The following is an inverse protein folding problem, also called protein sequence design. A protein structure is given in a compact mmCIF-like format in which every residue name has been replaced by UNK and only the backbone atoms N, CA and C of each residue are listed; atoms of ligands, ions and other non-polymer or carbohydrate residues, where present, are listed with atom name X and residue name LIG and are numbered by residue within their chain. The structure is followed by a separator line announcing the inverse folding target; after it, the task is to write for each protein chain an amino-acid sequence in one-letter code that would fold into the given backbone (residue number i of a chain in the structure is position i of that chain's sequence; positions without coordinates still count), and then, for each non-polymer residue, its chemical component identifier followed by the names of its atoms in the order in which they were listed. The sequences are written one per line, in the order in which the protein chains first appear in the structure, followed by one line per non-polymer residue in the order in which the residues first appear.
data_IF_053527327844
#
_entry.id   IF_053527327844
#
_cell.length_a   1.000
_cell.length_b   1.000
_cell.length_c   1.000
_cell.angle_alpha   90.00
_cell.angle_beta   90.00
_cell.angle_gamma   90.00
#
_symmetry.space_group_name_H-M   'P 1'
#
loop_
_entity.id
_entity.type
_entity.pdbx_description
1 polymer ?
#
# COMPACT_ATOMS: atom_id res chain seq x y z
N UNK A 1 32.37 74.54 -105.49
CA UNK A 1 33.05 73.07 -104.94
C UNK A 1 33.10 72.71 -103.74
N UNK A 2 33.43 73.83 -102.91
CA UNK A 2 33.55 73.53 -101.28
C UNK A 2 32.13 73.88 -100.31
N UNK A 3 31.14 74.07 -101.08
CA UNK A 3 30.28 74.73 -100.43
C UNK A 3 29.01 73.13 -100.03
N UNK A 4 29.12 72.34 -101.11
CA UNK A 4 28.37 70.57 -101.27
C UNK A 4 29.13 70.06 -100.39
N UNK A 5 30.94 70.39 -100.19
CA UNK A 5 31.40 69.25 -99.18
C UNK A 5 31.13 69.24 -97.52
N UNK A 6 31.15 70.69 -97.45
CA UNK A 6 31.06 71.05 -96.22
C UNK A 6 29.51 71.11 -95.89
N UNK A 7 28.40 70.82 -96.63
CA UNK A 7 27.11 70.46 -96.17
C UNK A 7 26.91 68.82 -95.71
N UNK A 8 27.78 68.32 -97.04
CA UNK A 8 27.18 66.49 -96.78
C UNK A 8 28.17 66.73 -95.32
N UNK A 9 29.33 67.14 -94.75
CA UNK A 9 30.26 66.44 -93.90
C UNK A 9 29.17 67.08 -92.79
N UNK A 10 28.83 68.54 -92.63
CA UNK A 10 27.45 68.22 -91.54
C UNK A 10 26.42 67.60 -91.39
N UNK A 11 25.79 66.79 -92.40
CA UNK A 11 24.83 66.14 -92.33
C UNK A 11 25.35 64.59 -92.20
N UNK A 12 26.47 64.16 -92.01
CA UNK A 12 26.92 62.98 -92.28
C UNK A 12 27.13 63.26 -90.55
N UNK A 13 27.62 64.06 -89.90
CA UNK A 13 28.28 64.80 -88.39
C UNK A 13 26.47 64.82 -87.50
N UNK A 14 25.60 65.07 -87.88
CA UNK A 14 24.01 65.21 -87.68
C UNK A 14 23.92 63.91 -87.63
N UNK A 15 23.89 62.81 -88.65
CA UNK A 15 23.85 61.46 -88.69
C UNK A 15 24.31 60.58 -87.66
N UNK A 16 25.28 60.62 -87.29
CA UNK A 16 26.14 60.02 -86.34
C UNK A 16 25.66 60.06 -85.04
N UNK A 17 25.40 62.04 -84.96
CA UNK A 17 25.32 62.04 -83.64
C UNK A 17 23.40 61.60 -83.28
N UNK A 18 22.46 61.68 -84.18
CA UNK A 18 21.42 60.66 -84.21
C UNK A 18 21.48 59.29 -84.05
N UNK A 19 22.36 58.66 -84.54
CA UNK A 19 22.77 57.23 -84.28
C UNK A 19 23.34 57.06 -82.99
N UNK A 20 24.36 57.57 -82.49
CA UNK A 20 24.71 57.63 -81.13
C UNK A 20 23.85 57.84 -79.62
N UNK A 21 22.44 59.03 -79.86
CA UNK A 21 21.57 59.08 -79.64
C UNK A 21 20.66 58.05 -78.96
N UNK A 22 20.20 57.38 -80.48
CA UNK A 22 19.82 56.17 -80.64
C UNK A 22 20.23 55.25 -79.96
N UNK A 23 21.61 54.79 -80.08
CA UNK A 23 22.39 53.96 -78.95
C UNK A 23 22.45 53.69 -77.58
N UNK A 24 22.30 55.05 -77.01
CA UNK A 24 22.58 55.63 -75.96
C UNK A 24 20.84 55.17 -75.30
N UNK A 25 19.65 55.61 -75.79
CA UNK A 25 18.55 55.76 -75.97
C UNK A 25 18.23 53.97 -75.51
N UNK A 26 18.75 53.28 -76.60
CA UNK A 26 18.86 51.92 -76.80
C UNK A 26 19.09 51.15 -75.56
N UNK A 27 20.64 51.23 -75.08
CA UNK A 27 21.17 50.65 -74.07
C UNK A 27 20.59 51.27 -72.47
N UNK A 28 20.23 52.27 -72.44
CA UNK A 28 19.13 52.76 -71.25
C UNK A 28 18.02 52.21 -71.29
N UNK A 29 17.92 51.57 -72.17
CA UNK A 29 16.34 50.71 -71.91
C UNK A 29 16.57 49.36 -72.04
N UNK A 30 17.98 49.03 -72.60
CA UNK A 30 18.53 47.51 -72.01
C UNK A 30 18.30 47.83 -70.61
N UNK A 31 19.04 48.36 -70.01
CA UNK A 31 19.72 48.46 -68.86
C UNK A 31 18.10 48.63 -67.83
N UNK A 32 17.27 49.39 -67.88
CA UNK A 32 16.19 49.62 -67.70
C UNK A 32 15.56 48.08 -67.69
N UNK A 33 15.26 47.47 -68.53
CA UNK A 33 14.88 45.86 -68.60
C UNK A 33 15.61 45.38 -67.67
N UNK A 34 17.04 45.09 -67.74
CA UNK A 34 17.34 44.13 -66.96
C UNK A 34 17.23 44.77 -65.50
N UNK A 35 17.33 45.60 -64.76
CA UNK A 35 16.99 46.01 -63.51
C UNK A 35 15.21 45.55 -63.12
N UNK A 36 14.55 45.89 -64.10
CA UNK A 36 13.11 45.30 -63.81
C UNK A 36 13.28 43.94 -63.55
N UNK A 37 13.59 43.31 -64.80
CA UNK A 37 13.76 41.51 -64.77
C UNK A 37 14.20 41.36 -63.14
N UNK A 38 14.95 41.69 -62.81
CA UNK A 38 15.97 41.48 -61.45
C UNK A 38 14.92 41.86 -60.49
N UNK A 39 14.40 42.98 -60.36
CA UNK A 39 13.53 43.44 -59.40
C UNK A 39 12.46 42.60 -59.25
N UNK A 40 11.40 41.86 -60.31
CA UNK A 40 10.41 41.18 -60.79
C UNK A 40 10.97 39.82 -59.93
N UNK A 41 12.53 39.54 -60.13
CA UNK A 41 12.64 37.89 -60.01
C UNK A 41 12.85 37.72 -58.21
N UNK A 42 13.75 39.18 -57.75
CA UNK A 42 13.20 39.03 -56.32
C UNK A 42 12.04 39.25 -55.89
N UNK A 43 10.89 40.00 -56.00
CA UNK A 43 9.68 40.30 -55.14
C UNK A 43 9.15 38.81 -55.52
N UNK A 44 9.34 37.78 -56.87
CA UNK A 44 8.58 36.50 -57.08
C UNK A 44 9.56 35.41 -55.58
N UNK A 45 10.43 35.41 -55.61
CA UNK A 45 11.30 35.03 -54.51
C UNK A 45 10.97 35.05 -53.32
N UNK A 46 10.52 36.09 -52.80
CA UNK A 46 10.28 37.22 -51.57
C UNK A 46 9.01 36.83 -51.49
N UNK A 47 7.84 36.56 -52.20
CA UNK A 47 6.64 36.39 -52.29
C UNK A 47 6.91 34.47 -52.22
N UNK A 48 7.53 33.77 -52.43
CA UNK A 48 7.36 32.52 -52.21
C UNK A 48 7.78 32.26 -51.20
N UNK A 49 8.96 32.95 -50.41
CA UNK A 49 9.89 32.42 -49.13
C UNK A 49 8.39 33.02 -47.76
N UNK A 50 7.82 33.64 -48.14
CA UNK A 50 7.01 34.31 -47.44
C UNK A 50 5.53 33.46 -47.05
N UNK A 51 5.37 32.57 -48.65
CA UNK A 51 4.15 31.55 -48.96
C UNK A 51 4.46 30.53 -47.81
N UNK A 52 6.14 29.87 -47.78
CA UNK A 52 6.63 29.16 -47.29
C UNK A 52 6.70 28.83 -45.57
N UNK A 53 7.15 29.96 -45.67
CA UNK A 53 6.74 30.28 -43.97
C UNK A 53 5.70 30.48 -43.36
N UNK A 54 4.47 31.19 -44.32
CA UNK A 54 2.82 31.19 -43.49
C UNK A 54 2.16 29.67 -43.67
N UNK A 55 2.89 28.77 -45.01
CA UNK A 55 2.37 27.14 -45.15
C UNK A 55 3.63 26.18 -43.36
N UNK A 56 4.35 26.42 -43.12
CA UNK A 56 5.30 26.12 -42.23
C UNK A 56 4.39 26.62 -40.48
N UNK A 57 4.72 27.72 -40.91
CA UNK A 57 3.50 28.37 -39.15
C UNK A 57 2.21 27.48 -39.21
N UNK A 58 1.32 27.62 -40.31
CA UNK A 58 -0.09 26.78 -39.96
C UNK A 58 0.36 25.10 -39.65
N UNK A 59 1.01 24.23 -40.65
CA UNK A 59 1.25 23.54 -40.12
C UNK A 59 1.70 23.22 -38.53
N UNK A 60 2.46 24.31 -38.17
CA UNK A 60 3.78 24.07 -36.69
C UNK A 60 1.72 24.45 -35.35
N UNK A 61 0.72 25.47 -35.89
CA UNK A 61 -0.16 25.66 -35.16
C UNK A 61 -1.10 24.50 -35.16
N UNK A 62 -0.98 23.29 -36.01
CA UNK A 62 -2.30 22.76 -36.58
C UNK A 62 -1.24 21.43 -35.53
N UNK A 63 -0.08 20.77 -35.90
CA UNK A 63 0.81 20.14 -34.89
C UNK A 63 -0.15 20.60 -33.12
N UNK A 64 0.68 21.53 -32.84
CA UNK A 64 0.12 22.10 -31.11
C UNK A 64 -1.23 21.78 -31.16
N UNK A 65 -2.15 22.41 -31.84
CA UNK A 65 -3.05 22.20 -31.48
C UNK A 65 -3.60 20.18 -31.55
N UNK A 66 -3.08 19.83 -32.29
CA UNK A 66 -3.09 18.77 -31.95
C UNK A 66 -2.89 17.66 -30.65
N UNK A 67 -1.50 18.03 -30.40
CA UNK A 67 -0.67 17.82 -29.33
C UNK A 67 -1.40 18.35 -27.98
N UNK A 68 -2.41 19.12 -27.97
CA UNK A 68 -3.11 19.89 -27.25
C UNK A 68 -4.33 19.16 -26.77
N UNK A 69 -4.94 18.61 -27.79
CA UNK A 69 -5.89 17.94 -27.32
C UNK A 69 -6.05 16.12 -27.23
N UNK A 70 -4.43 15.70 -27.77
CA UNK A 70 -3.79 14.59 -27.15
C UNK A 70 -3.86 15.10 -25.41
N UNK A 71 -3.40 15.68 -25.28
CA UNK A 71 -3.14 16.09 -23.67
C UNK A 71 -4.04 16.23 -22.69
N UNK A 72 -5.31 17.02 -23.49
CA UNK A 72 -6.20 16.94 -22.60
C UNK A 72 -6.75 16.04 -22.80
N UNK A 73 -7.07 14.97 -23.60
CA UNK A 73 -7.65 13.50 -23.80
C UNK A 73 -7.29 12.86 -22.86
N UNK A 74 -5.55 12.64 -22.74
CA UNK A 74 -4.97 11.67 -21.92
C UNK A 74 -5.25 12.26 -19.97
N UNK A 75 -5.45 13.65 -20.23
CA UNK A 75 -5.55 14.39 -18.91
C UNK A 75 -7.27 14.02 -18.46
N UNK A 76 -7.97 14.20 -19.38
CA UNK A 76 -9.74 13.59 -18.67
C UNK A 76 -9.97 11.94 -18.28
N UNK A 77 -8.97 11.18 -19.00
CA UNK A 77 -9.08 9.55 -18.61
C UNK A 77 -8.35 9.78 -17.53
N UNK A 78 -7.62 10.08 -17.22
CA UNK A 78 -6.66 10.20 -16.01
C UNK A 78 -7.12 10.54 -14.92
N UNK A 79 -8.28 11.63 -14.63
CA UNK A 79 -9.29 11.75 -14.08
C UNK A 79 -10.03 11.05 -13.45
N UNK A 80 -11.22 10.34 -14.81
CA UNK A 80 -12.15 9.68 -15.02
C UNK A 80 -11.52 8.09 -14.29
N UNK A 81 -10.47 7.37 -14.54
CA UNK A 81 -9.83 6.28 -13.79
C UNK A 81 -9.25 6.51 -12.21
N UNK A 82 -8.92 7.83 -12.11
CA UNK A 82 -8.66 8.21 -10.81
C UNK A 82 -10.25 8.18 -9.49
N UNK A 83 -11.04 8.25 -10.62
CA UNK A 83 -12.46 8.91 -9.85
C UNK A 83 -12.86 7.23 -9.74
N UNK A 84 -12.67 6.40 -10.68
CA UNK A 84 -13.11 5.23 -9.93
C UNK A 84 -12.06 4.13 -9.31
N UNK A 85 -10.71 4.81 -9.23
CA UNK A 85 -9.96 3.91 -8.22
C UNK A 85 -10.26 4.52 -6.44
N UNK A 86 -10.57 5.67 -6.90
CA UNK A 86 -10.83 5.86 -5.14
C UNK A 86 -12.55 5.57 -4.80
N UNK A 87 -13.50 4.73 -5.76
CA UNK A 87 -14.73 4.39 -5.41
C UNK A 87 -14.85 3.20 -5.06
N UNK A 88 -13.00 2.49 -6.45
CA UNK A 88 -13.51 0.99 -5.65
C UNK A 88 -12.47 0.67 -4.62
N UNK A 89 -11.79 1.68 -3.84
CA UNK A 89 -11.06 1.34 -2.56
C UNK A 89 -12.07 1.87 -1.48
N UNK A 90 -12.77 2.94 -1.66
CA UNK A 90 -14.27 2.98 -0.68
C UNK A 90 -14.59 1.74 -0.96
N UNK A 91 -15.56 1.07 -1.87
CA UNK A 91 -16.09 -0.01 -1.69
C UNK A 91 -15.43 -1.68 -1.12
N UNK A 92 -14.66 -1.49 -1.35
CA UNK A 92 -13.27 -2.43 -0.89
C UNK A 92 -13.01 -2.41 0.61
N UNK A 93 -13.06 -1.01 1.23
CA UNK A 93 -12.26 -0.77 2.36
C UNK A 93 -14.35 -0.71 3.29
N UNK A 94 -15.65 -0.43 2.74
CA UNK A 94 -16.82 -0.65 2.97
C UNK A 94 -16.85 -2.69 3.27
N UNK A 95 -16.73 -3.10 2.54
CA UNK A 95 -16.84 -4.64 2.02
C UNK A 95 -15.97 -5.19 2.82
N UNK A 96 -14.49 -4.53 3.42
CA UNK A 96 -13.50 -5.70 4.28
C UNK A 96 -14.55 -5.13 5.81
N UNK A 97 -14.89 -4.42 5.65
CA UNK A 97 -15.44 -3.54 6.83
C UNK A 97 -17.05 -4.43 7.53
N UNK A 98 -17.60 -4.92 6.18
CA UNK A 98 -18.64 -5.70 6.26
C UNK A 98 -18.66 -7.36 6.45
N UNK A 99 -17.38 -7.84 6.06
CA UNK A 99 -16.72 -9.16 6.76
C UNK A 99 -16.37 -9.12 7.57
N UNK A 100 -15.36 -8.25 8.42
CA UNK A 100 -15.39 -8.12 9.78
C UNK A 100 -16.32 -8.15 10.75
N UNK A 101 -17.90 -7.56 10.26
CA UNK A 101 -18.56 -7.66 11.34
C UNK A 101 -19.46 -8.81 11.16
N UNK A 102 -19.60 -9.57 9.86
CA UNK A 102 -19.69 -11.01 9.97
C UNK A 102 -19.43 -11.98 10.64
N UNK A 103 -17.87 -12.33 10.16
CA UNK A 103 -16.81 -12.71 11.06
C UNK A 103 -17.48 -12.66 12.81
N UNK A 104 -17.37 -11.65 13.44
CA UNK A 104 -17.80 -11.28 14.72
C UNK A 104 -18.85 -12.15 15.35
N UNK A 105 -20.01 -11.83 14.04
CA UNK A 105 -21.50 -11.86 14.87
C UNK A 105 -21.47 -13.53 14.79
N UNK A 106 -20.86 -14.56 13.60
CA UNK A 106 -20.84 -15.85 13.74
C UNK A 106 -20.30 -16.79 14.57
N UNK A 107 -18.97 -16.17 15.27
CA UNK A 107 -17.80 -16.33 16.45
C UNK A 107 -19.04 -16.08 17.48
N UNK A 108 -19.71 -15.34 17.78
CA UNK A 108 -20.33 -14.83 18.83
C UNK A 108 -21.83 -16.00 18.64
N UNK A 109 -22.22 -16.70 17.73
CA UNK A 109 -23.44 -17.17 17.27
C UNK A 109 -22.74 -18.53 17.40
N UNK A 110 -21.39 -19.15 17.24
CA UNK A 110 -21.04 -20.13 17.81
C UNK A 110 -20.46 -20.09 19.48
N UNK A 111 -20.44 -19.09 19.71
CA UNK A 111 -20.01 -18.99 21.08
C UNK A 111 -21.14 -19.61 21.77
N UNK A 112 -22.59 -18.63 21.75
CA UNK A 112 -23.23 -19.31 22.19
C UNK A 112 -23.71 -20.44 21.94
N UNK A 113 -23.94 -21.01 20.93
CA UNK A 113 -24.38 -22.26 20.76
C UNK A 113 -23.28 -23.39 21.77
N UNK A 114 -22.25 -22.87 21.78
CA UNK A 114 -21.03 -24.07 22.65
C UNK A 114 -21.41 -23.57 24.45
N UNK A 115 -22.12 -22.27 24.97
CA UNK A 115 -22.61 -21.87 26.02
C UNK A 115 -24.08 -22.89 26.27
N UNK A 116 -24.96 -23.27 25.37
CA UNK A 116 -26.08 -23.47 25.46
C UNK A 116 -26.05 -25.16 25.87
N UNK A 117 -25.00 -25.85 24.91
CA UNK A 117 -24.37 -27.35 25.22
C UNK A 117 -23.56 -27.64 26.37
N UNK A 118 -22.91 -26.50 26.74
CA UNK A 118 -22.43 -26.61 28.14
C UNK A 118 -23.57 -26.86 29.48
N UNK A 119 -24.59 -25.50 29.11
CA UNK A 119 -25.70 -25.82 30.03
C UNK A 119 -26.87 -26.67 29.66
N UNK A 120 -26.67 -27.37 28.91
CA UNK A 120 -27.79 -28.84 28.71
C UNK A 120 -26.85 -30.22 29.14
N UNK A 121 -25.65 -30.31 29.05
CA UNK A 121 -25.04 -30.89 29.18
C UNK A 121 -24.88 -31.90 31.24
N UNK A 122 -25.00 -32.75 30.97
CA UNK A 122 -25.26 -33.37 32.81
C UNK A 122 -23.94 -33.69 33.18
N UNK A 123 -23.17 -34.15 32.01
CA UNK A 123 -21.65 -34.40 32.57
C UNK A 123 -20.94 -33.42 32.45
N UNK A 124 -20.55 -32.92 34.31
CA UNK A 124 -19.56 -31.82 34.43
C UNK A 124 -18.57 -31.32 33.71
N UNK A 125 -18.01 -32.69 33.53
CA UNK A 125 -16.68 -32.85 32.53
C UNK A 125 -16.60 -32.11 31.00
N UNK A 126 -17.58 -32.65 30.30
CA UNK A 126 -18.11 -32.44 28.87
C UNK A 126 -18.53 -30.69 28.98
N UNK A 127 -19.66 -30.51 29.94
CA UNK A 127 -19.74 -29.51 30.36
C UNK A 127 -18.61 -28.01 30.22
N UNK A 128 -17.60 -28.29 31.11
CA UNK A 128 -16.27 -27.76 31.07
C UNK A 128 -16.11 -27.37 29.77
N UNK A 129 -15.61 -28.42 29.06
CA UNK A 129 -14.66 -28.47 27.69
C UNK A 129 -15.94 -27.69 27.14
N UNK A 130 -17.12 -27.67 27.09
CA UNK A 130 -18.20 -26.70 25.67
C UNK A 130 -17.97 -25.35 26.23
N UNK A 131 -17.60 -25.15 27.62
CA UNK A 131 -17.29 -23.58 28.35
C UNK A 131 -15.65 -22.81 27.84
N UNK A 132 -14.52 -23.96 27.76
CA UNK A 132 -13.54 -23.64 27.81
C UNK A 132 -13.66 -23.81 25.87
N UNK A 133 -13.85 -24.57 25.04
CA UNK A 133 -14.55 -24.34 23.84
C UNK A 133 -15.28 -22.28 23.43
N UNK A 134 -15.86 -22.46 24.35
CA UNK A 134 -17.06 -20.78 24.06
C UNK A 134 -16.00 -19.63 24.41
N UNK A 135 -15.29 -19.98 25.60
CA UNK A 135 -14.34 -19.19 25.62
C UNK A 135 -12.90 -18.88 24.55
N UNK A 136 -13.22 -19.56 24.01
CA UNK A 136 -11.75 -19.63 22.84
C UNK A 136 -12.05 -18.84 21.80
N UNK A 137 -13.37 -19.26 21.37
CA UNK A 137 -14.14 -18.73 20.14
C UNK A 137 -14.69 -17.02 20.64
N UNK A 138 -15.01 -17.05 22.19
CA UNK A 138 -14.96 -15.26 22.48
C UNK A 138 -13.66 -14.40 22.46
N UNK A 139 -12.77 -15.01 22.82
CA UNK A 139 -11.08 -14.80 22.26
C UNK A 139 -10.91 -14.10 20.87
N UNK A 140 -11.65 -15.48 20.27
CA UNK A 140 -10.86 -14.90 18.86
C UNK A 140 -12.08 -14.06 18.63
N UNK A 141 -13.03 -13.96 18.16
CA UNK A 141 -14.23 -12.55 17.88
C UNK A 141 -13.29 -11.60 18.47
N UNK A 142 -12.97 -11.23 19.83
CA UNK A 142 -12.17 -10.43 20.37
C UNK A 142 -11.31 -9.36 19.84
N UNK A 143 -10.00 -10.84 19.41
CA UNK A 143 -9.06 -10.20 18.80
C UNK A 143 -9.61 -10.04 17.45
N UNK A 144 -10.53 -10.90 16.42
CA UNK A 144 -10.92 -10.09 15.16
C UNK A 144 -11.58 -8.75 15.12
N UNK A 145 -12.15 -8.52 16.58
CA UNK A 145 -12.94 -7.09 16.31
C UNK A 145 -11.50 -6.16 16.55
N UNK A 146 -10.52 -6.20 17.39
CA UNK A 146 -9.93 -5.31 17.85
C UNK A 146 -9.15 -5.00 16.61
N UNK A 147 -8.43 -5.81 16.03
CA UNK A 147 -7.76 -6.18 14.85
C UNK A 147 -7.67 -4.68 13.41
N UNK A 148 -9.24 -4.70 13.68
CA UNK A 148 -10.00 -3.83 12.39
C UNK A 148 -10.67 -2.61 12.55
N UNK A 149 -10.24 -2.29 13.55
CA UNK A 149 -10.79 -0.53 14.65
C UNK A 149 -9.69 0.32 14.19
N UNK A 150 -8.37 0.11 14.01
CA UNK A 150 -7.56 1.42 13.58
C UNK A 150 -7.61 1.96 12.13
N UNK A 151 -7.25 3.42 12.04
CA UNK A 151 -7.14 4.00 10.78
C UNK A 151 -6.70 3.55 9.25
N UNK A 152 -5.42 2.26 9.46
CA UNK A 152 -4.64 1.51 8.48
C UNK A 152 -4.83 0.41 8.31
N UNK A 153 -5.60 -0.12 7.69
CA UNK A 153 -6.26 -1.70 7.11
C UNK A 153 -5.02 -2.38 7.85
N UNK A 154 -4.42 -3.43 8.57
CA UNK A 154 -3.72 -4.13 8.42
C UNK A 154 -2.36 -3.83 9.23
N UNK A 155 -2.44 -2.43 9.62
CA UNK A 155 -1.46 -2.29 10.48
C UNK A 155 -1.64 -2.27 12.11
N UNK A 156 -1.06 -3.10 12.89
CA UNK A 156 -1.48 -3.11 14.15
C UNK A 156 -0.75 -3.02 15.49
N UNK A 157 -0.40 -1.59 16.14
CA UNK A 157 -0.14 -1.60 16.90
C UNK A 157 -0.03 -3.12 18.10
N UNK A 158 1.12 -3.83 18.11
CA UNK A 158 1.19 -5.01 19.30
C UNK A 158 1.32 -4.81 20.07
N UNK A 159 1.94 -3.42 20.94
CA UNK A 159 1.95 -3.32 22.27
C UNK A 159 0.75 -2.92 22.66
N UNK A 160 -0.50 -2.20 22.35
CA UNK A 160 -2.04 -2.18 22.64
C UNK A 160 -2.67 -3.17 22.65
N UNK A 161 -2.59 -3.76 21.35
CA UNK A 161 -3.25 -4.92 21.22
C UNK A 161 -2.98 -6.11 22.39
N UNK A 162 -1.74 -6.26 22.80
CA UNK A 162 -1.45 -7.39 23.49
C UNK A 162 -1.77 -6.93 25.16
N UNK A 163 -1.86 -5.67 25.62
CA UNK A 163 -1.99 -5.05 26.16
C UNK A 163 -3.46 -5.28 27.07
N UNK A 164 -4.62 -4.87 25.52
CA UNK A 164 -5.41 -5.13 25.71
C UNK A 164 -6.31 -6.43 25.92
N UNK A 165 -5.73 -7.42 24.88
CA UNK A 165 -6.10 -8.76 25.49
C UNK A 165 -5.72 -9.55 27.04
N UNK A 166 -4.54 -8.90 27.48
CA UNK A 166 -4.19 -9.38 28.56
C UNK A 166 -5.25 -9.09 29.84
N UNK A 167 -5.78 -7.17 29.58
CA UNK A 167 -6.64 -7.03 30.57
C UNK A 167 -8.04 -7.83 30.43
N UNK A 168 -8.50 -7.92 29.44
CA UNK A 168 -9.72 -8.65 29.03
C UNK A 168 -9.54 -10.09 29.47
N UNK A 169 -8.21 -10.69 29.53
CA UNK A 169 -8.09 -12.46 30.10
C UNK A 169 -8.28 -12.09 31.64
N UNK A 170 -7.57 -11.17 32.40
CA UNK A 170 -7.38 -11.27 33.75
C UNK A 170 -8.76 -10.73 34.07
N UNK A 171 -10.01 -9.90 33.50
CA UNK A 171 -11.17 -9.50 33.40
C UNK A 171 -12.00 -11.25 33.50
N UNK A 172 -12.15 -11.97 32.73
CA UNK A 172 -12.72 -12.67 32.24
C UNK A 172 -12.26 -14.06 33.34
N UNK A 173 -11.51 -14.13 33.95
CA UNK A 173 -10.59 -15.13 35.54
C UNK A 173 -10.48 -14.35 36.37
N UNK A 174 -11.64 -13.11 36.98
CA UNK A 174 -11.91 -12.60 37.78
C UNK A 174 -11.94 -13.14 39.14
N UNK A 175 -12.27 -14.66 39.47
CA UNK A 175 -12.40 -15.32 40.88
C UNK A 175 -10.52 -15.78 41.23
N UNK A 176 -9.92 -15.49 40.49
CA UNK A 176 -8.48 -16.09 40.72
C UNK A 176 -7.45 -14.60 40.76
N UNK A 177 -8.03 -13.90 40.00
CA UNK A 177 -7.28 -12.17 39.83
C UNK A 177 -6.98 -11.54 40.75
N UNK A 178 -7.79 -11.56 41.94
CA UNK A 178 -7.24 -9.92 42.79
C UNK A 178 -5.81 -10.43 43.73
N UNK A 179 -5.25 -11.87 43.09
CA UNK A 179 -3.49 -11.96 43.41
C UNK A 179 -2.76 -12.33 42.28
N UNK A 180 -2.99 -12.34 41.22
CA UNK A 180 -2.05 -12.69 39.77
C UNK A 180 -1.66 -11.50 39.80
N UNK A 181 -0.62 -10.89 39.55
CA UNK A 181 -0.42 -9.39 38.49
C UNK A 181 0.08 -10.57 37.53
N UNK A 182 -0.62 -9.77 36.12
CA UNK A 182 0.06 -9.64 34.66
C UNK A 182 0.90 -8.58 34.14
N UNK A 183 1.94 -8.53 34.03
CA UNK A 183 3.05 -7.96 33.39
C UNK A 183 3.44 -8.16 31.80
N UNK A 184 3.68 -7.04 31.21
CA UNK A 184 3.61 -7.04 29.25
C UNK A 184 4.62 -5.70 29.00
N UNK A 185 6.15 -6.88 28.65
CA UNK A 185 7.46 -5.88 28.45
C UNK A 185 7.54 -5.86 26.76
N UNK A 186 6.39 -5.34 25.95
CA UNK A 186 6.42 -5.38 24.70
C UNK A 186 7.33 -4.45 23.63
N UNK A 187 8.16 -4.50 23.03
CA UNK A 187 8.12 -3.88 22.00
C UNK A 187 7.55 -2.96 21.16
N UNK A 188 7.16 -1.46 20.71
CA UNK A 188 6.35 -1.05 19.89
C UNK A 188 7.01 -1.61 18.41
N UNK A 189 6.21 -2.08 18.01
CA UNK A 189 6.09 -2.78 16.41
C UNK A 189 4.98 -2.37 15.67
N UNK A 190 4.88 -2.79 14.81
CA UNK A 190 3.07 -2.52 13.83
C UNK A 190 4.03 -3.81 13.24
N UNK A 191 2.43 -4.57 13.05
CA UNK A 191 2.29 -5.90 12.79
C UNK A 191 1.35 -5.83 12.13
N UNK A 192 1.77 -7.25 10.75
CA UNK A 192 0.26 -7.37 9.85
C UNK A 192 -0.55 -8.53 10.84
N UNK A 193 -1.96 -8.31 10.52
CA UNK A 193 -2.99 -9.50 11.32
C UNK A 193 -2.63 -10.91 11.23
N UNK A 194 -2.07 -10.83 9.92
CA UNK A 194 -1.46 -12.39 9.90
C UNK A 194 -0.74 -13.24 10.59
N UNK A 195 0.20 -11.66 11.37
CA UNK A 195 1.10 -12.51 12.26
C UNK A 195 0.34 -12.01 13.88
N UNK A 196 -0.72 -11.10 13.89
CA UNK A 196 -1.07 -10.70 15.18
C UNK A 196 -1.93 -11.38 15.91
N UNK A 197 -2.83 -12.53 14.93
CA UNK A 197 -3.94 -13.42 15.23
C UNK A 197 -3.19 -14.58 15.31
N UNK A 198 -2.43 -14.70 15.32
CA UNK A 198 -1.84 -16.34 15.58
C UNK A 198 -0.88 -16.06 17.10
N UNK A 199 -0.18 -14.79 17.38
CA UNK A 199 0.32 -14.39 18.60
C UNK A 199 -0.84 -14.41 19.33
N UNK A 200 -2.03 -13.05 19.52
CA UNK A 200 -2.61 -13.38 20.16
C UNK A 200 -3.30 -14.58 20.77
N UNK A 201 -3.37 -15.92 19.53
CA UNK A 201 -4.16 -16.95 20.13
C UNK A 201 -3.53 -18.04 21.00
N UNK A 202 -1.96 -18.09 20.62
CA UNK A 202 -0.77 -18.60 21.53
C UNK A 202 -0.85 -17.75 22.59
N UNK A 203 -0.96 -16.86 22.96
CA UNK A 203 -0.80 -15.47 24.22
C UNK A 203 -2.15 -16.02 24.95
N UNK A 204 -3.26 -16.15 24.12
CA UNK A 204 -4.64 -16.58 24.58
C UNK A 204 -4.13 -17.90 25.63
N UNK A 205 -3.70 -19.42 25.22
CA UNK A 205 -3.63 -20.27 25.35
C UNK A 205 -2.86 -20.52 26.35
N UNK A 206 -1.66 -19.99 26.59
CA UNK A 206 -0.54 -19.91 27.36
C UNK A 206 -1.25 -18.78 28.87
N UNK A 207 -1.64 -17.62 28.69
CA UNK A 207 -1.75 -17.26 29.63
C UNK A 207 -3.06 -17.85 30.45
N UNK A 208 -3.96 -18.49 29.95
CA UNK A 208 -5.31 -19.31 30.29
C UNK A 208 -4.85 -20.82 30.70
N UNK A 209 -3.69 -21.02 30.57
CA UNK A 209 -3.16 -22.31 31.10
C UNK A 209 -2.18 -22.07 32.41
N UNK A 210 -1.52 -20.80 32.21
CA UNK A 210 -1.13 -19.99 33.52
C UNK A 210 -2.31 -19.77 34.77
N UNK A 211 -3.59 -18.86 34.19
CA UNK A 211 -4.54 -19.09 35.16
C UNK A 211 -5.25 -19.97 35.82
N UNK A 212 -5.40 -20.91 34.88
CA UNK A 212 -6.61 -22.34 35.28
C UNK A 212 -5.22 -23.06 36.33
N UNK A 213 -3.87 -23.39 35.83
CA UNK A 213 -3.15 -24.68 36.70
C UNK A 213 -1.83 -24.02 37.07
N UNK A 214 -1.34 -22.67 37.25
CA UNK A 214 -0.62 -22.39 37.23
C UNK A 214 -0.64 -21.80 38.77
N UNK A 215 -1.53 -21.68 39.33
CA UNK A 215 -2.06 -20.80 40.31
C UNK A 215 -2.79 -21.83 41.90
N UNK A 216 -3.11 -22.85 41.42
CA UNK A 216 -4.18 -23.79 41.97
C UNK A 216 -3.36 -23.69 43.25
N UNK A 217 -2.45 -23.43 44.06
CA UNK A 217 -1.93 -23.78 45.23
C UNK A 217 -1.39 -22.72 45.21
N UNK A 218 -1.21 -21.31 45.11
CA UNK A 218 -0.54 -20.17 45.69
C UNK A 218 -1.91 -19.00 45.30
N UNK A 219 -1.32 -18.67 46.85
CA UNK A 219 -2.07 -17.19 46.90
C UNK A 219 -2.11 -16.50 46.39
N UNK A 220 -0.66 -15.89 45.59
CA UNK A 220 -0.07 -14.93 44.70
C UNK A 220 0.79 -15.39 43.65
N UNK A 221 0.58 -15.01 42.47
CA UNK A 221 1.83 -15.06 41.32
C UNK A 221 1.54 -14.02 40.58
N UNK A 222 2.37 -14.38 39.77
CA UNK A 222 2.83 -13.30 38.68
C UNK A 222 3.38 -14.24 37.16
N UNK A 223 2.78 -13.29 35.61
CA UNK A 223 2.89 -13.87 34.48
C UNK A 223 3.27 -12.67 33.89
N UNK A 224 4.14 -12.47 33.02
CA UNK A 224 5.13 -11.92 32.58
C UNK A 224 4.90 -12.25 30.74
N UNK A 225 4.49 -11.17 30.29
CA UNK A 225 4.89 -11.52 28.58
C UNK A 225 5.66 -11.12 28.21
N UNK A 226 6.48 -11.33 26.89
CA UNK A 226 7.74 -10.01 26.41
C UNK A 226 7.17 -10.70 25.11
N UNK A 227 7.59 -9.36 24.38
CA UNK A 227 8.04 -9.70 23.01
C UNK A 227 8.88 -8.52 22.52
N UNK A 228 9.61 -9.13 21.95
CA UNK A 228 10.53 -8.26 21.30
C UNK A 228 11.36 -8.68 19.86
N UNK A 229 11.56 -7.88 19.15
CA UNK A 229 12.43 -8.26 18.04
C UNK A 229 13.86 -8.49 18.39
N UNK A 230 14.24 -9.52 17.85
CA UNK A 230 16.35 -9.74 18.00
C UNK A 230 16.26 -10.49 16.65
N UNK A 231 17.33 -9.52 16.32
CA UNK A 231 17.95 -9.41 14.62
C UNK A 231 16.86 -9.51 13.48
N UNK A 232 16.31 -10.66 12.51
CA UNK A 232 15.55 -10.73 11.72
C UNK A 232 14.22 -11.78 12.63
N UNK A 233 14.33 -12.01 13.51
CA UNK A 233 13.25 -12.93 14.08
C UNK A 233 12.36 -11.99 15.74
N UNK A 234 11.34 -12.39 15.96
CA UNK A 234 10.51 -12.11 16.70
C UNK A 234 11.07 -13.32 18.02
N UNK A 235 10.79 -12.88 19.37
CA UNK A 235 10.84 -13.56 20.12
C UNK A 235 9.64 -13.20 21.17
N UNK A 236 8.44 -14.21 21.46
CA UNK A 236 7.47 -15.02 22.21
C UNK A 236 7.98 -14.84 23.75
N UNK A 237 7.76 -14.09 24.46
CA UNK A 237 7.90 -15.54 25.82
C UNK A 237 6.60 -14.84 26.71
N UNK A 238 6.06 -16.32 27.41
CA UNK A 238 4.98 -16.25 28.31
C UNK A 238 5.47 -16.92 29.34
N UNK A 239 5.97 -16.82 30.66
CA UNK A 239 6.72 -16.80 31.78
C UNK A 239 5.46 -16.86 32.81
N UNK A 240 5.17 -17.84 33.98
CA UNK A 240 4.45 -17.54 35.16
C UNK A 240 5.61 -18.00 36.38
N UNK A 241 5.21 -17.95 37.55
CA UNK A 241 5.93 -18.64 38.36
C UNK A 241 5.28 -19.30 39.81
N UNK A 242 4.26 -20.15 38.40
CA UNK A 242 3.23 -21.07 39.18
C UNK A 242 4.07 -22.36 39.70
N UNK A 243 3.27 -23.49 40.01
CA UNK A 243 4.33 -24.97 40.44
C UNK A 243 4.99 -25.30 39.15
N UNK A 244 4.37 -25.11 38.01
CA UNK A 244 5.34 -25.77 36.50
C UNK A 244 4.47 -26.75 36.29
N UNK A 245 4.99 -27.49 34.93
CA UNK A 245 4.41 -28.85 34.43
C UNK A 245 4.94 -29.87 35.56
N UNK A 246 3.84 -30.51 35.61
CA UNK A 246 4.17 -31.80 36.76
C UNK A 246 4.54 -33.32 35.64
N UNK A 247 5.33 -33.71 35.93
CA UNK A 247 5.89 -34.68 35.28
C UNK A 247 4.41 -36.17 35.33
N UNK A 248 3.46 -36.08 35.88
CA UNK A 248 2.49 -36.51 36.49
C UNK A 248 1.07 -36.63 35.75
N UNK A 249 1.26 -35.44 34.61
CA UNK A 249 -0.11 -35.46 33.83
C UNK A 249 0.02 -36.86 32.70
N UNK A 250 -1.01 -37.16 33.09
CA UNK A 250 -1.10 -38.70 32.03
C UNK A 250 -0.86 -38.54 30.89
N UNK A 251 -0.01 -38.94 30.53
CA UNK A 251 0.44 -39.26 29.08
C UNK A 251 -0.45 -39.69 28.28
N UNK A 252 -1.26 -40.10 28.60
CA UNK A 252 -2.78 -41.79 27.82
C UNK A 252 -3.47 -40.62 27.60
N UNK A 253 -3.84 -39.32 28.60
CA UNK A 253 -4.68 -38.57 27.37
C UNK A 253 -4.50 -37.87 26.25
N UNK A 254 -3.22 -38.13 25.69
CA UNK A 254 -2.76 -36.97 24.55
C UNK A 254 -2.49 -35.45 24.61
N UNK A 255 -2.16 -35.19 23.49
CA UNK A 255 -2.03 -33.67 23.85
C UNK A 255 -3.08 -32.62 23.99
N UNK A 256 -3.10 -31.96 25.15
CA UNK A 256 -4.80 -30.80 25.14
C UNK A 256 -4.60 -30.55 23.62
N UNK A 257 -5.94 -29.60 23.63
CA UNK A 257 -6.45 -29.36 22.46
C UNK A 257 -5.52 -27.82 22.49
N UNK A 258 -5.54 -27.02 23.74
CA UNK A 258 -4.46 -25.76 23.82
C UNK A 258 -3.25 -26.37 23.00
N UNK A 259 -2.77 -26.90 23.26
CA UNK A 259 -1.43 -27.71 23.10
C UNK A 259 -1.42 -27.50 20.96
N UNK A 260 -2.54 -28.34 20.62
CA UNK A 260 -3.03 -28.64 19.21
C UNK A 260 -2.39 -26.88 18.38
N UNK A 261 -3.52 -25.83 19.13
CA UNK A 261 -3.58 -24.59 19.11
C UNK A 261 -2.26 -23.94 18.86
N UNK A 262 -1.58 -24.18 19.77
CA UNK A 262 -0.34 -23.96 20.42
C UNK A 262 0.81 -24.23 19.08
N UNK A 263 0.74 -25.34 18.73
CA UNK A 263 1.49 -26.20 17.34
C UNK A 263 1.02 -25.40 16.34
N UNK A 264 -0.11 -25.87 16.10
CA UNK A 264 -0.59 -25.02 14.78
C UNK A 264 0.08 -23.72 14.04
N UNK A 265 -0.94 -22.60 15.15
CA UNK A 265 -0.16 -21.53 15.04
C UNK A 265 1.49 -21.08 14.98
N UNK A 266 2.22 -21.90 15.89
CA UNK A 266 4.06 -21.62 15.63
C UNK A 266 3.96 -22.47 14.24
N UNK A 267 3.72 -22.94 13.76
CA UNK A 267 4.05 -23.98 12.34
C UNK A 267 4.06 -22.60 11.50
N UNK A 268 2.46 -21.92 11.54
CA UNK A 268 2.07 -20.50 10.95
C UNK A 268 3.09 -20.00 10.80
N UNK A 269 3.76 -19.72 11.58
CA UNK A 269 4.80 -18.28 12.31
C UNK A 269 6.26 -19.08 12.28
N UNK A 270 6.51 -20.34 11.73
CA UNK A 270 7.67 -20.70 11.91
C UNK A 270 8.37 -20.46 12.95
N UNK A 271 8.07 -20.58 13.91
CA UNK A 271 8.23 -20.68 14.95
C UNK A 271 9.05 -21.98 15.55
N UNK A 272 10.48 -21.81 16.78
CA UNK A 272 10.93 -22.82 17.29
C UNK A 272 10.73 -22.12 18.91
N UNK A 273 10.07 -23.76 19.05
CA UNK A 273 9.47 -23.46 20.85
C UNK A 273 10.39 -24.45 21.78
N UNK A 274 10.56 -23.34 22.80
CA UNK A 274 11.68 -24.10 24.23
C UNK A 274 10.10 -24.04 24.97
N UNK A 275 10.09 -25.02 25.76
CA UNK A 275 9.61 -24.59 27.48
C UNK A 275 10.06 -25.47 28.61
N UNK A 276 10.57 -24.44 29.37
CA UNK A 276 10.98 -24.64 30.74
C UNK A 276 9.72 -24.66 31.53
N UNK A 277 9.90 -26.03 32.67
CA UNK A 277 9.20 -25.63 33.83
C UNK A 277 9.94 -26.25 35.43
N UNK A 278 11.30 -25.32 35.74
CA UNK A 278 11.95 -25.68 36.76
C UNK A 278 11.18 -25.10 37.73
N UNK A 279 10.71 -23.70 37.86
CA UNK A 279 10.00 -22.67 38.74
C UNK A 279 9.18 -21.82 37.96
N UNK A 280 8.00 -22.77 38.16
CA UNK A 280 6.98 -22.01 36.97
C UNK A 280 6.63 -22.46 35.64
N UNK A 281 6.22 -21.65 34.45
CA UNK A 281 6.26 -22.45 33.07
C UNK A 281 6.94 -20.92 32.44
N UNK A 282 8.33 -21.86 31.81
CA UNK A 282 8.31 -20.75 30.56
C UNK A 282 8.43 -20.88 29.23
N UNK A 283 7.36 -20.19 28.56
CA UNK A 283 7.42 -21.10 27.23
C UNK A 283 8.09 -19.64 26.44
N UNK A 284 8.74 -20.10 25.51
CA UNK A 284 9.81 -19.55 24.05
C UNK A 284 9.44 -19.59 23.19
N UNK A 285 8.52 -19.12 21.97
CA UNK A 285 8.55 -19.17 20.87
C UNK A 285 9.74 -17.66 20.19
N UNK A 286 10.44 -17.95 19.59
CA UNK A 286 11.36 -17.78 18.78
C UNK A 286 10.76 -17.91 16.76
N UNK A 287 9.94 -16.51 16.30
CA UNK A 287 9.16 -16.25 15.20
C UNK A 287 10.38 -16.05 14.03
N UNK A 288 10.08 -17.17 13.29
CA UNK A 288 11.02 -16.49 12.06
C UNK A 288 10.20 -15.89 10.70
N UNK A 289 9.10 -16.41 10.78
CA UNK A 289 8.04 -15.63 9.88
C UNK A 289 6.97 -14.96 10.45
N UNK A 290 7.49 -13.56 10.42
CA UNK A 290 6.15 -12.72 10.46
C UNK A 290 6.09 -11.41 9.92
N UNK A 291 5.03 -10.60 9.57
CA UNK A 291 4.83 -9.77 8.91
C UNK A 291 5.13 -7.83 9.58
N UNK A 292 6.15 -7.05 9.16
CA UNK A 292 5.71 -6.00 9.78
C UNK A 292 5.18 -5.08 8.78
N UNK A 293 4.79 -3.79 8.88
CA UNK A 293 3.76 -2.75 7.93
C UNK A 293 4.65 -1.60 8.41
#
# INVERSE_FOLDING_TARGET
MDATITQQNELNVLSKSEKNLQFKELEKERLLNIVLARENSLNQQLLDDDKKRKKILLIGVILFALAGGVILYQYRRQVLKNAIIAKQKEDLVMLNREIHHRVKNNLQIISSMLDLQSAATADKMIAEKFQEGSQRVQTMAFIHQNLYQGESPGSIDIQEYIKTLAANLMQSYNTVSEKIILTTDIEPINLHSDTVIPLGLIINELVSNSLKYAFNLKSKGQINIVLKKIDEKLLLQVKDDGIGIQENEDVTAGPSFGYKIIKAFSQKLKAFITINSQHGTDVQLLISKFRTV
#
